data_IF_989460685753
#
_entry.id   IF_989460685753
#
_cell.length_a   1.000
_cell.length_b   1.000
_cell.length_c   1.000
_cell.angle_alpha   90.00
_cell.angle_beta   90.00
_cell.angle_gamma   90.00
#
_symmetry.space_group_name_H-M   'P 1'
#
loop_
_entity.id
_entity.type
_entity.pdbx_description
1 polymer ?
#
# COMPACT_ATOMS: atom_id res chain seq x y z
N UNK A 1 16.99 -14.64 5.42
CA UNK A 1 17.25 -13.10 5.11
C UNK A 1 16.55 -12.15 6.07
N UNK A 2 17.58 -11.11 6.37
CA UNK A 2 17.27 -10.59 7.21
C UNK A 2 16.39 -8.99 6.49
N UNK A 3 14.58 -8.68 7.16
CA UNK A 3 14.07 -7.54 6.27
C UNK A 3 14.52 -6.30 6.85
N UNK A 4 15.96 -6.05 7.13
CA UNK A 4 15.65 -4.72 7.61
C UNK A 4 16.43 -3.83 5.95
N UNK A 5 16.95 -5.01 5.09
CA UNK A 5 16.80 -4.36 3.78
C UNK A 5 15.65 -3.91 3.37
N UNK A 6 14.42 -3.76 3.27
CA UNK A 6 13.48 -2.93 3.09
C UNK A 6 12.80 -1.81 3.18
N UNK A 7 14.30 -0.98 3.62
CA UNK A 7 13.86 0.27 3.52
C UNK A 7 13.81 0.96 2.16
N UNK A 8 12.10 1.37 2.03
CA UNK A 8 11.96 1.40 0.35
C UNK A 8 12.79 2.95 0.20
N UNK A 9 14.01 2.63 -0.41
CA UNK A 9 15.04 3.79 -1.34
C UNK A 9 14.77 3.62 -2.47
N UNK A 10 14.25 4.77 -2.63
CA UNK A 10 13.87 5.07 -4.65
C UNK A 10 15.16 4.79 -5.32
N UNK A 11 16.04 4.58 -5.06
CA UNK A 11 17.76 4.23 -5.68
C UNK A 11 17.67 2.85 -5.47
N UNK A 12 17.19 1.82 -4.38
CA UNK A 12 17.97 1.04 -4.19
C UNK A 12 16.83 -0.36 -4.62
N UNK A 13 15.64 0.10 -5.13
CA UNK A 13 14.38 -0.61 -5.74
C UNK A 13 14.46 -0.56 -7.23
N UNK A 14 15.55 -1.30 -8.14
CA UNK A 14 15.93 -2.38 -9.08
C UNK A 14 16.94 -2.30 -9.63
N UNK A 15 18.11 -2.96 -9.44
CA UNK A 15 19.55 -3.25 -9.82
C UNK A 15 19.29 -4.59 -10.79
N UNK A 16 17.85 -4.48 -11.39
CA UNK A 16 17.73 -5.64 -12.83
C UNK A 16 18.47 -5.02 -13.75
N UNK A 17 20.33 -5.63 -13.69
CA UNK A 17 20.83 -5.68 -14.79
C UNK A 17 20.61 -4.77 -15.99
N UNK A 18 21.29 -3.60 -16.33
CA UNK A 18 22.09 -2.73 -17.39
C UNK A 18 21.14 -2.13 -17.87
N UNK A 19 19.81 -2.24 -17.42
CA UNK A 19 19.32 -0.80 -18.20
C UNK A 19 19.24 0.58 -17.91
N UNK A 20 20.22 1.89 -18.87
CA UNK A 20 20.21 2.81 -18.63
C UNK A 20 18.58 3.61 -18.62
N UNK A 21 18.19 3.71 -17.64
CA UNK A 21 16.79 4.45 -17.11
C UNK A 21 16.63 5.76 -17.86
N UNK A 22 15.81 6.12 -18.91
CA UNK A 22 15.55 7.12 -19.84
C UNK A 22 15.28 8.54 -18.74
N UNK A 23 15.50 9.60 -18.66
CA UNK A 23 15.51 10.83 -18.07
C UNK A 23 14.14 10.88 -17.89
N UNK A 24 13.08 10.65 -18.88
CA UNK A 24 11.95 10.57 -18.40
C UNK A 24 11.07 9.93 -17.63
N UNK A 25 11.25 8.37 -17.21
CA UNK A 25 10.89 7.45 -16.47
C UNK A 25 11.20 7.72 -15.01
N UNK A 26 12.16 8.42 -14.78
CA UNK A 26 12.65 8.98 -13.66
C UNK A 26 11.61 10.09 -13.00
N UNK A 27 11.41 11.03 -13.65
CA UNK A 27 10.48 11.76 -13.58
C UNK A 27 9.14 11.41 -12.86
N UNK A 28 8.32 11.03 -13.76
CA UNK A 28 7.24 10.42 -13.80
C UNK A 28 7.24 9.53 -12.42
N UNK A 29 8.36 8.76 -12.25
CA UNK A 29 8.49 8.06 -10.61
C UNK A 29 8.57 9.01 -9.45
N UNK A 30 9.13 9.62 -9.68
CA UNK A 30 9.18 11.06 -8.56
C UNK A 30 7.70 12.06 -8.50
N UNK A 31 7.20 11.81 -9.52
CA UNK A 31 5.82 12.48 -9.36
C UNK A 31 4.96 11.54 -8.97
N UNK A 32 5.10 10.02 -8.75
CA UNK A 32 3.84 9.09 -8.28
C UNK A 32 4.46 9.77 -6.78
N UNK A 33 5.48 8.99 -6.72
CA UNK A 33 6.06 9.53 -5.00
C UNK A 33 5.93 10.86 -4.19
N UNK A 34 5.75 11.74 -4.72
CA UNK A 34 5.27 12.95 -4.22
C UNK A 34 3.64 12.59 -3.79
N UNK A 35 3.00 12.01 -4.33
CA UNK A 35 1.30 11.82 -4.34
C UNK A 35 0.87 11.60 -2.86
N UNK A 36 0.27 12.57 -2.07
CA UNK A 36 -0.56 12.48 -0.66
C UNK A 36 -0.51 11.20 -0.56
N UNK A 37 -1.42 10.10 -1.25
CA UNK A 37 -1.52 9.22 -0.69
C UNK A 37 -0.33 8.24 -1.22
N UNK A 38 0.30 8.18 -1.57
CA UNK A 38 1.72 7.44 -1.88
C UNK A 38 2.29 7.89 -0.43
N UNK A 39 2.67 9.34 -0.13
CA UNK A 39 2.80 9.22 1.62
C UNK A 39 2.87 8.56 2.37
N UNK A 40 1.38 8.39 2.30
CA UNK A 40 0.51 8.06 3.70
C UNK A 40 0.52 6.30 3.72
N UNK A 41 0.92 5.82 2.39
CA UNK A 41 0.61 4.58 2.16
C UNK A 41 2.04 3.97 2.78
N UNK A 42 3.27 5.01 2.58
CA UNK A 42 4.32 4.59 3.28
C UNK A 42 4.34 5.03 4.68
N UNK A 43 3.60 5.47 5.13
CA UNK A 43 3.65 6.01 6.63
C UNK A 43 2.85 5.19 7.47
N UNK A 44 1.65 4.64 6.63
CA UNK A 44 1.07 2.97 6.76
C UNK A 44 1.88 2.07 7.45
N UNK A 45 3.08 1.53 6.05
CA UNK A 45 3.80 0.65 6.09
C UNK A 45 4.69 0.92 7.19
N UNK A 46 5.09 1.96 7.53
CA UNK A 46 6.23 1.94 8.52
C UNK A 46 5.74 2.03 9.97
N UNK A 47 4.74 2.05 10.18
CA UNK A 47 4.21 2.22 11.66
C UNK A 47 3.67 0.82 11.89
N UNK A 48 3.12 -0.08 10.54
CA UNK A 48 2.79 -1.31 10.95
C UNK A 48 4.28 -2.51 10.83
N UNK A 49 5.21 -2.19 10.73
CA UNK A 49 6.08 -2.68 11.00
C UNK A 49 6.89 -2.06 12.13
N UNK A 50 7.10 -0.88 12.09
CA UNK A 50 7.09 -1.07 13.84
C UNK A 50 6.05 -1.72 14.89
N UNK A 51 4.82 -1.72 14.72
CA UNK A 51 3.72 -2.86 15.58
C UNK A 51 4.31 -4.17 15.54
N UNK A 52 4.36 -4.47 14.33
CA UNK A 52 4.49 -6.04 14.31
C UNK A 52 5.85 -6.32 14.97
N UNK A 53 7.02 -5.64 14.94
CA UNK A 53 7.98 -5.82 16.06
C UNK A 53 7.97 -6.02 17.68
N UNK A 54 6.66 -5.55 17.84
CA UNK A 54 5.91 -5.53 19.18
C UNK A 54 5.55 -7.08 19.62
N UNK A 55 5.45 -7.87 18.47
CA UNK A 55 4.39 -9.18 18.76
C UNK A 55 5.31 -10.04 18.93
N UNK A 56 5.16 -10.74 19.83
CA UNK A 56 6.14 -12.14 19.64
C UNK A 56 5.80 -12.67 19.23
N UNK A 57 6.54 -13.65 18.22
CA UNK A 57 7.30 -14.01 16.86
C UNK A 57 6.79 -15.88 17.71
N UNK A 58 6.95 -16.23 19.03
CA UNK A 58 6.68 -17.70 19.61
C UNK A 58 5.23 -17.77 19.46
N UNK A 59 4.51 -16.56 19.76
CA UNK A 59 2.72 -16.41 19.61
C UNK A 59 1.90 -15.97 18.77
N UNK A 60 2.65 -15.67 17.17
CA UNK A 60 2.31 -15.29 16.38
C UNK A 60 1.67 -16.66 15.76
N UNK A 61 0.51 -17.33 16.02
CA UNK A 61 0.30 -18.66 15.66
C UNK A 61 -0.45 -18.18 13.98
N UNK A 62 -1.07 -17.03 13.74
CA UNK A 62 -1.80 -16.82 12.91
C UNK A 62 -0.78 -15.99 11.21
N UNK A 63 0.38 -15.98 11.95
CA UNK A 63 1.03 -15.25 10.42
C UNK A 63 0.61 -14.22 10.67
N UNK A 64 0.20 -13.24 11.73
CA UNK A 64 -0.68 -11.73 11.81
C UNK A 64 0.65 -10.92 11.49
N UNK A 65 1.56 -11.28 12.22
CA UNK A 65 2.73 -10.44 11.57
C UNK A 65 3.20 -9.84 9.91
N UNK A 66 2.86 -11.43 8.81
CA UNK A 66 3.19 -11.28 7.71
C UNK A 66 2.25 -10.80 7.30
N UNK A 67 1.01 -11.25 7.24
CA UNK A 67 0.01 -10.79 6.45
C UNK A 67 -0.52 -9.25 6.80
N UNK A 68 0.17 -8.25 8.13
CA UNK A 68 0.09 -7.34 8.13
C UNK A 68 0.79 -6.23 7.27
N UNK A 69 2.04 -6.66 7.32
CA UNK A 69 3.01 -6.52 6.67
C UNK A 69 2.75 -6.62 5.21
N UNK A 70 2.01 -7.56 4.63
CA UNK A 70 1.91 -7.93 2.89
C UNK A 70 0.25 -6.79 2.62
N UNK A 71 -0.05 -6.83 3.48
CA UNK A 71 -1.43 -5.89 3.21
C UNK A 71 -0.76 -4.17 3.19
N UNK A 72 -0.11 -4.05 4.04
CA UNK A 72 0.34 -2.57 4.16
C UNK A 72 1.33 -2.23 2.95
N UNK A 73 2.05 -3.15 2.74
CA UNK A 73 3.22 -2.86 1.10
C UNK A 73 2.28 -2.73 -0.34
N UNK A 74 0.85 -3.56 -0.14
CA UNK A 74 0.02 -3.74 -1.38
C UNK A 74 -0.13 -2.28 -1.47
N UNK A 75 -0.55 -1.33 -0.44
CA UNK A 75 -1.49 -0.27 -0.53
C UNK A 75 -0.07 0.89 -1.70
N UNK A 76 1.14 1.00 -1.70
CA UNK A 76 2.02 1.43 -2.20
C UNK A 76 1.93 0.75 -3.39
N UNK A 77 2.11 -0.45 -3.57
CA UNK A 77 3.04 -1.08 -4.41
C UNK A 77 1.36 -0.60 -6.08
N UNK A 78 0.71 -0.84 -5.34
CA UNK A 78 -1.05 -0.77 -6.17
C UNK A 78 -1.17 0.80 -6.45
N UNK A 79 -0.62 1.51 -5.78
CA UNK A 79 -0.57 3.50 -6.19
C UNK A 79 0.04 3.47 -7.42
N UNK A 80 1.71 2.69 -6.97
CA UNK A 80 2.72 2.61 -8.10
C UNK A 80 1.88 2.05 -9.17
N UNK A 81 1.31 0.88 -9.63
CA UNK A 81 0.75 0.36 -10.39
C UNK A 81 -0.40 0.77 -11.37
N UNK A 82 -1.14 1.37 -10.40
CA UNK A 82 -2.17 2.55 -11.30
C UNK A 82 -1.65 3.58 -11.61
N UNK A 83 -0.65 4.24 -11.31
CA UNK A 83 -0.39 5.38 -11.94
C UNK A 83 0.41 5.24 -13.34
N UNK A 84 0.82 3.70 -13.21
CA UNK A 84 2.15 3.46 -14.73
C UNK A 84 1.32 3.28 -15.79
N UNK A 85 -0.17 3.16 -15.99
CA UNK A 85 -1.06 3.15 -17.37
C UNK A 85 -2.14 3.58 -17.65
N UNK A 86 -2.47 4.65 -16.76
CA UNK A 86 -3.64 5.63 -16.91
C UNK A 86 -5.34 5.27 -17.58
N UNK A 87 -4.95 4.04 -17.34
CA UNK A 87 -6.01 3.16 -18.39
C UNK A 87 -7.08 3.48 -17.40
N UNK A 88 -8.36 3.65 -17.11
CA UNK A 88 -9.74 3.80 -15.98
C UNK A 88 -9.66 2.42 -14.94
N UNK A 89 -10.17 1.63 -16.43
CA UNK A 89 -10.28 -0.37 -15.72
C UNK A 89 -8.81 -0.88 -15.04
N UNK A 90 -7.36 -0.41 -15.01
CA UNK A 90 -6.57 -0.92 -14.63
C UNK A 90 -6.55 -0.21 -13.33
N UNK A 91 -6.91 1.43 -13.15
CA UNK A 91 -6.52 2.16 -11.79
C UNK A 91 -7.64 1.62 -11.64
N UNK A 92 -8.74 1.35 -11.31
CA UNK A 92 -9.81 1.03 -10.98
C UNK A 92 -9.90 -0.44 -9.95
N UNK A 93 -9.09 -1.12 -10.57
CA UNK A 93 -8.44 -2.65 -10.09
C UNK A 93 -7.47 -2.38 -9.09
N UNK A 94 -6.76 -1.36 -9.16
CA UNK A 94 -5.63 -1.61 -8.00
C UNK A 94 -6.40 -0.83 -6.88
N UNK A 95 -7.14 0.38 -7.42
CA UNK A 95 -8.19 0.77 -5.96
C UNK A 95 -8.81 -0.15 -5.32
N UNK A 96 -9.22 -0.98 -6.04
CA UNK A 96 -10.02 -2.16 -5.65
C UNK A 96 -9.37 -3.07 -4.51
N UNK A 97 -7.90 -3.45 -4.54
CA UNK A 97 -6.89 -4.21 -3.84
C UNK A 97 -6.42 -3.13 -2.98
N UNK A 98 -6.38 -1.58 -2.93
CA UNK A 98 -6.12 -0.91 -2.21
C UNK A 98 -7.00 -1.19 -1.06
N UNK A 99 -8.23 -0.79 -1.42
CA UNK A 99 -9.11 -0.91 -0.63
C UNK A 99 -9.23 -1.86 0.24
N UNK A 100 -9.31 -3.02 -0.36
CA UNK A 100 -9.12 -4.58 0.22
C UNK A 100 -8.42 -4.47 1.21
N UNK A 101 -6.82 -4.45 0.75
CA UNK A 101 -5.72 -4.45 1.84
C UNK A 101 -5.95 -3.48 3.32
N UNK A 102 -6.33 -2.60 2.64
CA UNK A 102 -6.40 -1.41 4.08
C UNK A 102 -7.70 -1.56 5.62
N UNK A 103 -8.51 -2.26 4.63
CA UNK A 103 -9.58 -3.38 5.34
C UNK A 103 -9.08 -4.35 5.85
N UNK A 104 -7.92 -5.33 5.58
CA UNK A 104 -7.89 -6.06 6.45
C UNK A 104 -7.19 -5.75 7.60
N UNK A 105 -6.16 -4.68 7.11
CA UNK A 105 -4.99 -4.31 8.07
C UNK A 105 -6.06 -3.83 9.14
N UNK A 106 -6.84 -3.55 8.70
CA UNK A 106 -8.11 -2.67 9.99
C UNK A 106 -8.71 -3.86 10.65
N UNK A 107 -9.08 -4.96 10.58
CA UNK A 107 -9.39 -6.15 10.88
C UNK A 107 -8.24 -6.88 12.05
N UNK A 108 -7.14 -6.83 11.39
CA UNK A 108 -5.99 -7.23 12.16
C UNK A 108 -5.67 -6.67 13.62
N UNK A 109 -5.73 -5.07 12.79
CA UNK A 109 -5.45 -4.56 14.13
C UNK A 109 -6.79 -4.71 15.13
N UNK A 110 -7.76 -4.93 14.97
CA UNK A 110 -9.00 -5.37 15.69
C UNK A 110 -8.38 -6.88 16.81
N UNK A 111 -8.07 -7.83 15.89
CA UNK A 111 -7.92 -9.16 16.49
C UNK A 111 -6.24 -8.73 17.78
N UNK A 112 -5.50 -8.04 17.21
CA UNK A 112 -4.21 -7.31 17.78
C UNK A 112 -4.73 -6.57 19.47
N UNK A 113 -5.49 -6.16 19.61
CA UNK A 113 -6.73 -5.34 20.82
C UNK A 113 -7.24 -7.01 21.29
N UNK A 114 -7.22 -7.62 21.13
CA UNK A 114 -8.30 -8.75 21.42
C UNK A 114 -7.06 -10.14 22.24
N UNK A 115 -6.40 -9.71 21.68
CA UNK A 115 -4.40 -10.42 21.77
C UNK A 115 -4.11 -9.71 23.07
N UNK A 116 -3.98 -9.59 24.60
CA UNK A 116 -3.85 -8.73 25.36
C UNK A 116 -2.34 -8.53 25.71
N UNK A 117 -1.44 -8.38 24.51
CA UNK A 117 -0.13 -8.49 24.18
C UNK A 117 0.50 -7.16 23.45
N UNK A 118 -0.44 -6.26 23.08
CA UNK A 118 0.20 -5.10 22.46
C UNK A 118 -0.50 -3.62 23.10
N UNK A 119 0.04 -2.87 22.74
CA UNK A 119 0.05 -1.77 23.39
C UNK A 119 -0.68 -0.89 22.56
N UNK A 120 -2.07 -0.45 23.25
CA UNK A 120 -3.08 -0.06 22.47
C UNK A 120 -2.74 1.40 21.62
N UNK A 121 -2.06 2.08 21.98
CA UNK A 121 -1.38 3.29 21.36
C UNK A 121 -1.32 3.11 20.30
N UNK A 122 -0.10 2.29 20.13
CA UNK A 122 0.44 1.86 19.01
C UNK A 122 -0.44 1.11 17.68
N UNK A 123 -1.98 0.75 18.04
CA UNK A 123 -2.45 0.19 17.35
C UNK A 123 -3.38 1.13 17.03
N UNK A 124 -4.29 2.49 18.09
CA UNK A 124 -4.54 3.65 17.45
C UNK A 124 -4.09 4.58 16.25
N UNK A 125 -2.62 4.79 16.52
CA UNK A 125 -1.95 5.41 15.83
C UNK A 125 -1.97 4.75 14.29
N UNK A 126 -2.04 3.30 14.27
CA UNK A 126 -2.14 2.63 13.22
C UNK A 126 -3.55 2.84 12.16
N UNK A 127 -4.54 2.84 13.30
CA UNK A 127 -5.73 3.04 12.86
C UNK A 127 -6.40 4.54 12.29
N UNK A 128 -5.57 5.73 13.17
CA UNK A 128 -5.78 6.91 12.34
C UNK A 128 -5.23 7.24 11.06
N UNK A 129 -4.01 6.53 11.14
CA UNK A 129 -3.06 6.90 9.85
C UNK A 129 -4.13 5.91 8.50
N UNK A 130 -4.84 4.82 8.86
CA UNK A 130 -5.90 4.62 7.88
C UNK A 130 -7.07 5.28 7.64
N UNK A 131 -7.09 5.81 8.58
CA UNK A 131 -8.57 6.34 8.28
C UNK A 131 -7.93 8.06 7.40
N UNK A 132 -7.07 8.75 7.96
CA UNK A 132 -6.28 10.00 6.60
C UNK A 132 -5.95 9.21 5.50
N UNK A 133 -5.71 7.93 5.29
CA UNK A 133 -5.34 7.71 3.96
C UNK A 133 -6.87 7.03 3.18
N UNK A 134 -8.05 6.43 4.09
CA UNK A 134 -8.93 6.54 3.41
C UNK A 134 -10.25 7.81 2.77
N UNK A 135 -9.06 9.04 3.31
CA UNK A 135 -9.68 10.38 3.19
C UNK A 135 -9.21 10.80 1.61
N UNK A 136 -7.83 10.50 1.67
CA UNK A 136 -6.97 10.72 0.44
C UNK A 136 -7.20 9.59 -0.50
N UNK A 137 -7.31 8.56 -0.43
CA UNK A 137 -7.96 7.33 -1.20
C UNK A 137 -9.15 8.03 -1.94
N UNK A 138 -10.30 8.42 -1.32
CA UNK A 138 -11.32 8.87 -2.30
C UNK A 138 -11.31 10.25 -3.04
N UNK A 139 -10.16 10.92 -2.34
CA UNK A 139 -9.64 12.21 -3.59
C UNK A 139 -8.73 11.73 -4.50
N UNK A 140 -8.10 10.90 -4.25
CA UNK A 140 -7.12 10.09 -5.28
C UNK A 140 -8.09 9.04 -6.47
N UNK A 141 -9.13 8.73 -6.30
CA UNK A 141 -9.94 7.77 -6.76
C UNK A 141 -10.60 8.75 -7.69
N UNK A 142 -11.21 9.71 -7.14
CA UNK A 142 -11.95 10.87 -8.04
C UNK A 142 -11.07 11.43 -9.25
N UNK A 143 -10.38 11.70 -9.46
CA UNK A 143 -9.47 11.96 -10.11
C UNK A 143 -8.70 10.94 -11.46
N UNK A 144 -10.05 10.08 -11.55
CA UNK A 144 -10.10 8.33 -12.09
C UNK A 144 -11.02 9.00 -13.69
N UNK A 145 -10.41 9.60 -15.18
CA UNK A 145 -10.90 9.96 -16.09
C UNK A 145 -11.33 8.00 -16.84
N UNK A 146 -12.98 8.53 -16.77
CA UNK A 146 -13.91 6.95 -17.24
C UNK A 146 -13.72 7.04 -18.75
N UNK A 147 -13.17 8.45 -19.29
CA UNK A 147 -13.25 8.21 -20.79
C UNK A 147 -11.90 7.86 -21.25
N UNK A 148 -11.03 7.69 -20.72
CA UNK A 148 -9.95 6.75 -21.05
C UNK A 148 -9.56 5.74 -20.46
N UNK A 149 -10.28 4.38 -21.56
CA UNK A 149 -9.91 3.21 -21.30
C UNK A 149 -9.67 2.48 -22.35
N UNK A 150 -10.10 1.00 -22.88
CA UNK A 150 -9.77 0.08 -22.96
C UNK A 150 -10.57 -1.27 -23.05
N UNK A 151 -11.14 -1.84 -23.89
CA UNK A 151 -11.52 -3.01 -23.50
C UNK A 151 -10.65 -4.32 -23.15
N UNK A 152 -10.80 -4.48 -21.50
CA UNK A 152 -9.99 -5.79 -21.70
C UNK A 152 -10.32 -7.31 -22.21
N UNK A 153 -11.71 -7.45 -22.31
CA UNK A 153 -12.23 -8.52 -22.73
C UNK A 153 -12.82 -9.81 -21.38
N UNK A 154 -12.96 -8.79 -20.19
CA UNK A 154 -13.10 -9.30 -18.86
C UNK A 154 -14.48 -8.83 -18.45
N UNK A 155 -15.21 -8.23 -19.54
CA UNK A 155 -16.69 -7.14 -19.13
C UNK A 155 -16.48 -6.14 -18.61
N UNK A 156 -17.71 -5.11 -18.69
CA UNK A 156 -17.77 -3.93 -17.62
C UNK A 156 -17.36 -4.43 -16.42
N UNK A 157 -16.34 -3.92 -15.75
CA UNK A 157 -16.58 -3.94 -13.95
C UNK A 157 -16.71 -2.95 -13.50
N UNK A 158 -16.68 -0.96 -14.39
CA UNK A 158 -17.03 -0.16 -13.57
C UNK A 158 -17.60 1.02 -14.23
N UNK A 159 -18.30 0.53 -15.05
CA UNK A 159 -19.03 1.35 -15.94
C UNK A 159 -20.64 1.35 -15.68
#
# INVERSE_FOLDING_TARGET
MNFEDFSFDPEDDFDAQGGSRQPGERRDRDEVFSLPIMKKAKDIYQITRALVELIDEEKDEFMTRQFMLENASLLASKIAGAEGGNLYSLRMENAVIIKLNARELLTQTSVLLMEENVNKEYVDLLRQAIEEFRLLFIDWVSTFDKGNDIPDGWGNLFG
#
